data_IF_377842504891
#
_entry.id   IF_377842504891
#
_cell.length_a   1.000
_cell.length_b   1.000
_cell.length_c   1.000
_cell.angle_alpha   90.00
_cell.angle_beta   90.00
_cell.angle_gamma   90.00
#
_symmetry.space_group_name_H-M   'P 1'
#
loop_
_entity.id
_entity.type
_entity.pdbx_description
1 polymer ?
#
# COMPACT_ATOMS: atom_id res chain seq x y z
N UNK A 1 -32.30 -75.21 -7.24
CA UNK A 1 -33.01 -74.69 -8.06
C UNK A 1 -32.81 -73.43 -8.36
N UNK A 2 -32.16 -72.68 -9.10
CA UNK A 2 -31.99 -72.06 -10.40
C UNK A 2 -33.29 -70.95 -10.22
N UNK A 3 -32.86 -69.74 -10.33
CA UNK A 3 -33.66 -68.50 -11.69
C UNK A 3 -33.51 -67.46 -10.80
N UNK A 4 -32.10 -67.04 -11.50
CA UNK A 4 -31.69 -66.04 -12.91
C UNK A 4 -32.46 -64.42 -12.55
N UNK A 5 -31.37 -63.67 -12.54
CA UNK A 5 -31.37 -62.19 -13.06
C UNK A 5 -32.95 -61.58 -13.86
N UNK A 6 -32.87 -60.61 -13.34
CA UNK A 6 -33.10 -58.85 -14.02
C UNK A 6 -32.63 -57.97 -13.48
N UNK A 7 -31.40 -57.64 -14.02
CA UNK A 7 -30.50 -56.48 -13.81
C UNK A 7 -31.42 -55.63 -14.60
N UNK A 8 -32.08 -54.26 -13.83
CA UNK A 8 -32.10 -53.33 -15.17
C UNK A 8 -31.31 -52.04 -14.34
N UNK A 9 -30.30 -52.06 -15.22
CA UNK A 9 -29.71 -50.61 -14.73
C UNK A 9 -30.33 -49.56 -15.54
N UNK A 10 -30.90 -48.63 -14.28
CA UNK A 10 -31.36 -47.50 -14.53
C UNK A 10 -30.42 -46.13 -14.00
N UNK A 11 -29.75 -45.75 -14.49
CA UNK A 11 -28.81 -44.64 -15.04
C UNK A 11 -29.83 -43.06 -14.32
N UNK A 12 -29.71 -42.93 -12.86
CA UNK A 12 -30.50 -41.76 -12.58
C UNK A 12 -29.44 -40.55 -12.42
N UNK A 13 -29.23 -40.13 -13.82
CA UNK A 13 -28.63 -38.60 -13.90
C UNK A 13 -29.26 -37.89 -12.65
N UNK A 14 -27.95 -37.87 -11.94
CA UNK A 14 -27.53 -36.50 -11.02
C UNK A 14 -27.97 -35.17 -11.85
N UNK A 15 -28.92 -34.56 -11.84
CA UNK A 15 -29.36 -33.45 -12.67
C UNK A 15 -29.05 -32.30 -11.56
N UNK A 16 -27.80 -31.50 -11.48
CA UNK A 16 -28.06 -30.23 -10.61
C UNK A 16 -29.38 -30.01 -10.40
N UNK A 17 -30.29 -29.29 -9.52
CA UNK A 17 -31.07 -28.93 -9.17
C UNK A 17 -29.86 -27.65 -8.84
N UNK A 18 -30.01 -26.65 -9.51
CA UNK A 18 -29.81 -25.41 -9.06
C UNK A 18 -31.50 -24.71 -8.42
N UNK A 19 -31.70 -24.73 -7.33
CA UNK A 19 -32.66 -24.17 -6.66
C UNK A 19 -32.54 -22.35 -7.11
N UNK A 20 -33.30 -22.27 -8.16
CA UNK A 20 -34.16 -21.05 -8.59
C UNK A 20 -35.13 -20.90 -7.42
N UNK A 21 -34.20 -19.94 -6.16
CA UNK A 21 -35.34 -19.43 -5.28
C UNK A 21 -35.42 -17.95 -5.75
N UNK A 22 -36.94 -17.78 -5.42
CA UNK A 22 -37.32 -16.16 -5.75
C UNK A 22 -37.00 -14.74 -5.93
N UNK A 23 -37.52 -14.51 -6.66
CA UNK A 23 -37.33 -12.98 -7.40
C UNK A 23 -37.98 -12.25 -6.25
N UNK A 24 -36.93 -11.95 -5.36
CA UNK A 24 -37.45 -10.48 -5.27
C UNK A 24 -37.26 -9.42 -5.92
N UNK A 25 -38.36 -8.35 -6.37
CA UNK A 25 -38.93 -7.08 -6.75
C UNK A 25 -37.49 -6.51 -7.44
N UNK A 26 -37.57 -6.18 -8.19
CA UNK A 26 -35.96 -5.36 -8.87
C UNK A 26 -36.27 -4.10 -8.45
N UNK A 27 -35.65 -3.60 -7.40
CA UNK A 27 -36.26 -1.98 -7.28
C UNK A 27 -35.41 -2.07 -7.89
N UNK A 28 -36.15 -0.54 -8.76
CA UNK A 28 -35.14 0.43 -10.21
C UNK A 28 -33.64 0.35 -9.57
N UNK A 29 -32.80 0.39 -10.35
CA UNK A 29 -31.43 0.53 -10.62
C UNK A 29 -31.63 2.18 -10.14
N UNK A 30 -30.51 3.22 -9.46
CA UNK A 30 -30.68 4.06 -9.13
C UNK A 30 -31.92 4.87 -8.11
N UNK A 31 -32.77 4.16 -7.33
CA UNK A 31 -33.17 4.32 -6.21
C UNK A 31 -32.55 3.97 -4.92
N UNK A 32 -32.69 5.26 -3.94
CA UNK A 32 -31.73 5.68 -2.74
C UNK A 32 -32.65 3.88 -2.17
N UNK A 33 -31.53 2.51 -1.60
CA UNK A 33 -31.97 1.94 -0.52
C UNK A 33 -32.02 2.03 0.32
N UNK A 34 -32.66 2.28 1.78
CA UNK A 34 -31.98 2.67 3.22
C UNK A 34 -31.68 1.24 3.72
N UNK A 35 -30.16 0.91 3.66
CA UNK A 35 -29.56 -0.51 4.46
C UNK A 35 -29.24 -0.16 5.72
N UNK A 36 -30.33 -0.80 6.76
CA UNK A 36 -29.87 -0.69 8.22
C UNK A 36 -27.86 -1.43 8.37
N UNK A 37 -27.10 -0.94 8.32
CA UNK A 37 -25.85 -2.04 8.94
C UNK A 37 -25.97 -2.34 10.30
N UNK A 38 -26.65 -1.45 10.98
CA UNK A 38 -27.02 -2.65 11.97
C UNK A 38 -28.04 -4.04 12.27
N UNK A 39 -28.50 -4.09 11.27
CA UNK A 39 -29.32 -5.04 11.00
C UNK A 39 -28.62 -6.12 10.50
N UNK A 40 -27.87 -5.93 9.62
CA UNK A 40 -26.68 -6.69 8.73
C UNK A 40 -25.52 -7.10 9.42
N UNK A 41 -25.10 -6.52 10.51
CA UNK A 41 -23.99 -6.92 11.62
C UNK A 41 -25.21 -7.07 13.17
N UNK A 42 -26.28 -8.10 12.96
CA UNK A 42 -26.56 -8.55 14.28
C UNK A 42 -26.30 -9.92 14.73
N UNK A 43 -25.69 -10.09 15.84
CA UNK A 43 -24.85 -11.53 16.68
C UNK A 43 -24.51 -11.57 15.96
N UNK A 44 -23.36 -10.91 16.11
CA UNK A 44 -21.64 -11.10 15.57
C UNK A 44 -21.15 -11.82 16.80
N UNK A 45 -20.36 -12.75 15.93
CA UNK A 45 -19.42 -13.71 16.75
C UNK A 45 -17.76 -13.14 16.79
N UNK A 46 -17.89 -12.56 15.44
CA UNK A 46 -16.41 -12.52 15.21
C UNK A 46 -16.72 -11.46 13.70
N UNK A 47 -15.51 -10.22 13.72
CA UNK A 47 -15.59 -9.69 12.39
C UNK A 47 -13.99 -9.88 12.23
N UNK A 48 -13.90 -9.79 10.56
CA UNK A 48 -12.15 -9.96 10.42
C UNK A 48 -12.24 -9.23 8.73
N UNK A 49 -10.94 -8.55 8.51
CA UNK A 49 -10.81 -8.13 7.42
C UNK A 49 -9.92 -9.59 6.88
N UNK A 50 -10.19 -10.08 5.51
CA UNK A 50 -9.51 -10.94 4.74
C UNK A 50 -9.02 -9.69 3.60
N UNK A 51 -7.13 -9.63 3.78
CA UNK A 51 -6.59 -9.15 2.35
C UNK A 51 -6.80 -10.00 1.33
N UNK A 52 -6.45 -8.80 0.52
CA UNK A 52 -6.43 -8.99 -1.38
C UNK A 52 -4.75 -9.99 -1.28
N UNK A 53 -3.87 -10.02 -0.15
CA UNK A 53 -2.97 -11.19 0.14
C UNK A 53 -3.38 -12.55 0.38
N UNK A 54 -4.56 -12.65 1.14
CA UNK A 54 -5.22 -13.89 1.86
C UNK A 54 -4.98 -13.64 3.50
N UNK A 55 -3.97 -12.57 3.23
CA UNK A 55 -4.65 -12.53 5.34
C UNK A 55 -5.79 -12.32 6.17
N UNK A 56 -6.00 -13.01 7.20
CA UNK A 56 -6.87 -12.79 7.55
C UNK A 56 -7.09 -11.92 8.96
N UNK A 57 -7.40 -10.40 9.16
CA UNK A 57 -7.29 -9.38 10.34
C UNK A 57 -8.24 -9.96 11.13
N UNK A 58 -8.16 -10.26 12.65
CA UNK A 58 -9.32 -10.14 13.26
C UNK A 58 -9.68 -8.85 13.89
N UNK A 59 -10.88 -8.30 13.56
CA UNK A 59 -11.01 -6.97 14.21
C UNK A 59 -11.73 -6.47 15.59
N UNK A 60 -11.83 -5.86 16.51
CA UNK A 60 -12.56 -5.61 17.81
C UNK A 60 -14.13 -5.73 17.61
N UNK A 61 -14.50 -6.67 18.01
CA UNK A 61 -16.54 -6.45 17.55
C UNK A 61 -16.70 -5.16 18.25
N UNK A 62 -16.34 -5.36 19.67
CA UNK A 62 -16.51 -4.12 20.15
C UNK A 62 -17.04 -2.96 19.34
N UNK A 63 -15.64 -2.13 18.87
CA UNK A 63 -15.02 -0.97 18.30
C UNK A 63 -15.73 -1.24 17.47
N UNK A 64 -16.12 -2.40 16.32
CA UNK A 64 -17.11 -2.07 14.97
C UNK A 64 -18.32 -1.74 15.19
N UNK A 65 -18.58 -2.89 16.24
CA UNK A 65 -20.55 -2.51 16.07
C UNK A 65 -20.59 -1.21 16.87
N UNK A 66 -19.47 -0.71 17.17
CA UNK A 66 -20.04 1.00 18.06
C UNK A 66 -19.77 2.00 16.84
N UNK A 67 -19.18 1.18 15.68
CA UNK A 67 -19.05 2.39 14.54
C UNK A 67 -19.95 2.26 13.64
N UNK A 68 -21.07 1.23 13.66
CA UNK A 68 -21.95 0.75 12.92
C UNK A 68 -23.34 0.60 13.35
N UNK A 69 -23.67 0.67 14.89
CA UNK A 69 -25.04 0.56 15.61
C UNK A 69 -24.99 1.99 15.29
N UNK A 70 -26.86 1.94 14.81
CA UNK A 70 -27.65 3.40 14.94
C UNK A 70 -27.20 3.88 13.23
N UNK A 71 -26.47 3.28 12.51
CA UNK A 71 -25.90 3.90 11.28
C UNK A 71 -26.78 3.21 10.09
N UNK A 72 -28.15 3.93 9.51
CA UNK A 72 -28.42 3.85 8.70
C UNK A 72 -28.01 4.53 6.81
N UNK A 73 -27.78 3.78 6.48
CA UNK A 73 -27.09 4.57 6.06
C UNK A 73 -27.59 4.17 4.14
N UNK A 74 -27.97 5.20 3.32
CA UNK A 74 -28.96 5.40 2.41
C UNK A 74 -27.98 4.85 1.00
N UNK A 75 -28.30 3.82 0.79
CA UNK A 75 -27.21 3.38 -0.40
C UNK A 75 -27.63 3.84 -1.17
N UNK A 76 -27.13 3.80 -2.67
CA UNK A 76 -27.46 3.69 -4.01
C UNK A 76 -26.90 2.92 -4.52
N UNK A 77 -28.30 1.75 -4.84
CA UNK A 77 -27.43 0.27 -5.77
C UNK A 77 -27.03 1.09 -7.53
N UNK A 78 -26.29 0.18 -7.75
CA UNK A 78 -25.12 0.53 -8.97
C UNK A 78 -25.54 -0.48 -9.66
N UNK A 79 -25.69 0.02 -11.15
CA UNK A 79 -25.71 -1.54 -12.28
C UNK A 79 -24.02 -1.68 -12.14
N UNK A 80 -23.56 -1.29 -12.37
CA UNK A 80 -21.92 -1.02 -12.20
C UNK A 80 -21.32 -1.77 -10.68
N UNK A 81 -21.03 -3.08 -11.42
CA UNK A 81 -20.51 -4.27 -10.32
C UNK A 81 -19.37 -3.53 -10.20
N UNK A 82 -19.25 -3.89 -8.29
CA UNK A 82 -17.81 -3.52 -8.44
C UNK A 82 -16.71 -4.58 -9.05
N UNK A 83 -15.45 -4.06 -9.48
CA UNK A 83 -14.64 -4.78 -10.24
C UNK A 83 -13.76 -5.06 -9.21
N UNK A 84 -13.05 -6.60 -9.79
CA UNK A 84 -12.08 -6.94 -8.76
C UNK A 84 -10.80 -6.51 -8.13
N UNK A 85 -10.30 -5.11 -9.51
CA UNK A 85 -9.02 -4.40 -9.03
C UNK A 85 -9.44 -3.10 -8.16
N UNK A 86 -11.15 -2.73 -8.13
CA UNK A 86 -11.42 -2.00 -6.63
C UNK A 86 -11.23 -2.38 -5.74
N UNK A 87 -11.63 -3.74 -5.14
CA UNK A 87 -11.54 -4.64 -4.32
C UNK A 87 -10.36 -3.94 -3.55
N UNK A 88 -10.09 -3.76 -2.35
CA UNK A 88 -9.08 -3.02 -1.41
C UNK A 88 -9.22 -4.43 -0.10
N UNK A 89 -10.39 -4.71 0.14
CA UNK A 89 -10.14 -5.96 1.46
C UNK A 89 -11.42 -6.62 1.01
N UNK A 90 -12.00 -7.91 1.86
CA UNK A 90 -12.99 -8.47 1.90
C UNK A 90 -13.88 -8.45 3.58
N UNK A 91 -14.48 -7.85 4.27
CA UNK A 91 -15.02 -8.13 5.61
C UNK A 91 -15.90 -9.09 5.43
N UNK A 92 -15.26 -10.23 6.92
CA UNK A 92 -16.08 -11.11 7.17
C UNK A 92 -16.60 -10.96 8.31
N UNK A 93 -17.92 -11.30 8.46
CA UNK A 93 -18.42 -11.17 9.40
C UNK A 93 -19.29 -12.63 10.03
N UNK A 94 -18.60 -13.18 11.04
CA UNK A 94 -18.92 -14.42 11.83
C UNK A 94 -20.52 -14.03 12.29
N UNK A 95 -21.42 -14.96 12.05
CA UNK A 95 -22.56 -14.63 12.74
C UNK A 95 -22.89 -16.21 13.35
N UNK A 96 -23.36 -16.06 14.78
CA UNK A 96 -24.05 -17.21 15.88
C UNK A 96 -24.73 -18.56 15.20
N UNK A 97 -25.45 -18.03 14.24
CA UNK A 97 -26.15 -19.39 13.60
C UNK A 97 -26.29 -19.50 12.20
N UNK A 98 -25.54 -18.62 11.90
CA UNK A 98 -25.89 -18.78 10.12
C UNK A 98 -24.49 -18.42 9.09
N UNK A 99 -24.53 -18.66 8.14
CA UNK A 99 -22.93 -18.80 7.55
C UNK A 99 -22.41 -17.36 7.71
N UNK A 100 -20.95 -17.32 7.42
CA UNK A 100 -20.16 -15.96 7.21
C UNK A 100 -20.76 -15.18 6.28
N UNK A 101 -21.05 -13.72 6.44
CA UNK A 101 -21.20 -12.54 5.82
C UNK A 101 -20.42 -12.39 5.57
N UNK A 102 -20.11 -12.20 3.61
CA UNK A 102 -18.58 -11.68 2.96
C UNK A 102 -19.14 -10.96 2.36
N UNK A 103 -18.54 -9.31 2.31
CA UNK A 103 -18.12 -7.75 1.55
C UNK A 103 -17.12 -7.65 0.97
N UNK A 104 -17.46 -7.54 -0.16
CA UNK A 104 -16.28 -7.27 -0.46
C UNK A 104 -16.22 -5.46 -0.85
N UNK A 105 -14.89 -4.91 -0.34
CA UNK A 105 -15.23 -3.20 -0.42
C UNK A 105 -13.88 -3.03 -0.85
N UNK A 106 -14.09 -1.81 -1.61
CA UNK A 106 -13.78 -0.48 -2.29
C UNK A 106 -13.37 0.23 -1.79
N UNK A 107 -12.78 1.52 -2.37
CA UNK A 107 -12.92 3.50 -2.09
C UNK A 107 -14.30 3.66 -2.51
N UNK A 108 -14.81 3.57 -3.17
CA UNK A 108 -15.97 3.69 -3.82
C UNK A 108 -17.02 3.01 -4.15
N UNK A 109 -17.21 1.81 -3.17
CA UNK A 109 -18.29 1.14 -3.41
C UNK A 109 -17.96 -0.27 -2.40
N UNK A 110 -19.09 -1.03 -2.43
CA UNK A 110 -19.11 -2.16 -1.31
C UNK A 110 -20.37 -3.52 -2.47
N UNK A 111 -19.87 -4.74 -1.97
CA UNK A 111 -20.79 -5.68 -2.51
C UNK A 111 -22.07 -6.20 -1.08
N UNK A 112 -23.15 -6.27 -1.12
CA UNK A 112 -23.87 -7.00 -0.08
C UNK A 112 -24.95 -7.57 -1.00
N UNK A 113 -25.26 -8.52 -0.36
CA UNK A 113 -26.54 -9.97 -0.95
C UNK A 113 -26.59 -9.53 -2.39
N UNK A 114 -25.22 -10.26 -3.07
CA UNK A 114 -25.39 -9.70 -4.70
C UNK A 114 -25.41 -8.59 -5.19
N UNK A 115 -25.74 -7.38 -4.92
CA UNK A 115 -25.80 -6.17 -4.61
C UNK A 115 -24.68 -5.51 -4.87
N UNK A 116 -24.17 -4.62 -5.85
CA UNK A 116 -23.29 -3.61 -5.62
C UNK A 116 -23.84 -1.84 -5.19
N UNK A 117 -23.47 -1.36 -4.32
CA UNK A 117 -23.82 -0.35 -3.41
C UNK A 117 -22.58 0.59 -3.82
N UNK A 118 -23.11 2.06 -3.94
CA UNK A 118 -21.81 3.18 -4.34
C UNK A 118 -22.37 4.45 -4.33
N UNK A 119 -21.46 5.30 -4.07
CA UNK A 119 -21.76 6.49 -3.69
C UNK A 119 -21.07 6.90 -2.21
N UNK A 120 -21.51 8.47 -1.59
CA UNK A 120 -20.85 8.67 -0.75
C UNK A 120 -21.16 7.95 1.13
N UNK A 121 -22.14 7.22 0.96
CA UNK A 121 -22.18 5.97 2.19
C UNK A 121 -21.56 4.98 1.98
N UNK A 122 -21.07 4.30 0.69
CA UNK A 122 -20.03 3.86 0.48
C UNK A 122 -19.07 3.72 0.44
N UNK A 123 -18.68 4.81 0.34
CA UNK A 123 -17.07 5.44 0.64
C UNK A 123 -17.11 5.74 2.41
N UNK A 124 -17.99 6.16 2.89
CA UNK A 124 -17.89 6.10 4.53
C UNK A 124 -18.20 4.76 5.50
N UNK A 125 -18.29 3.84 4.79
CA UNK A 125 -18.82 2.05 4.86
C UNK A 125 -16.92 1.69 5.16
N UNK A 126 -16.54 2.42 3.18
CA UNK A 126 -14.46 1.87 3.73
C UNK A 126 -13.86 2.54 4.20
N UNK A 127 -14.11 3.75 4.78
CA UNK A 127 -13.20 4.64 5.66
C UNK A 127 -13.22 4.32 6.58
N UNK A 128 -14.64 3.84 6.78
CA UNK A 128 -15.00 2.70 8.65
C UNK A 128 -14.05 1.86 9.08
N UNK A 129 -14.41 0.76 8.17
CA UNK A 129 -13.66 -0.43 7.65
C UNK A 129 -12.25 -0.28 7.84
N UNK A 130 -12.03 0.65 6.69
CA UNK A 130 -9.90 0.67 6.86
C UNK A 130 -9.30 1.43 8.13
N UNK A 131 -10.48 2.40 8.69
CA UNK A 131 -9.95 2.29 10.36
C UNK A 131 -9.73 1.65 11.35
N UNK A 132 -11.02 1.21 10.93
CA UNK A 132 -10.98 -0.66 11.89
C UNK A 132 -9.63 -1.18 11.88
N UNK A 133 -9.49 -1.59 10.32
CA UNK A 133 -8.08 -2.55 9.72
C UNK A 133 -6.66 -1.61 10.56
N UNK A 134 -6.83 -0.72 10.15
CA UNK A 134 -5.36 0.16 10.47
C UNK A 134 -5.41 0.29 12.41
N UNK A 135 -6.64 -0.13 13.20
CA UNK A 135 -6.23 0.30 14.34
C UNK A 135 -5.45 -1.46 14.72
N UNK A 136 -6.40 -2.68 14.37
CA UNK A 136 -6.09 -3.60 14.69
C UNK A 136 -4.68 -4.13 13.92
N UNK A 137 -4.40 -3.47 12.77
CA UNK A 137 -2.72 -3.95 12.39
C UNK A 137 -2.01 -3.46 13.38
N UNK A 138 -1.71 -2.49 13.77
CA UNK A 138 -1.10 -1.60 15.22
C UNK A 138 -0.92 -2.20 16.45
N UNK A 139 -2.12 -2.45 17.07
CA UNK A 139 -2.48 -3.28 17.99
C UNK A 139 -1.89 -4.57 18.21
N UNK A 140 -0.54 -4.64 17.77
CA UNK A 140 0.39 -6.07 17.99
C UNK A 140 0.77 -5.97 19.38
N UNK A 141 0.31 -6.93 20.39
CA UNK A 141 0.93 -6.93 21.69
C UNK A 141 1.88 -8.33 21.83
N UNK A 142 2.49 -8.12 22.80
CA UNK A 142 2.95 -10.10 23.11
C UNK A 142 4.04 -10.69 22.36
N UNK A 143 5.05 -9.90 21.84
CA UNK A 143 5.84 -10.55 20.53
C UNK A 143 7.71 -10.35 21.21
N UNK A 144 8.08 -11.80 21.26
CA UNK A 144 9.38 -11.94 21.31
C UNK A 144 10.24 -10.75 20.78
N UNK A 145 10.25 -10.42 19.46
CA UNK A 145 11.35 -9.89 18.76
C UNK A 145 11.11 -8.98 17.84
N UNK A 146 11.62 -8.24 17.02
CA UNK A 146 11.39 -7.10 16.05
C UNK A 146 12.61 -7.50 15.20
N UNK A 147 12.58 -7.72 13.64
CA UNK A 147 13.33 -7.15 12.86
C UNK A 147 13.21 -6.38 12.12
N UNK A 148 14.46 -5.24 12.42
CA UNK A 148 14.82 -4.06 11.43
C UNK A 148 15.59 -4.56 10.34
N UNK A 149 15.35 -3.71 9.44
CA UNK A 149 16.15 -3.44 8.14
C UNK A 149 16.19 -2.58 7.31
N UNK A 150 17.45 -2.25 6.92
CA UNK A 150 17.87 -0.82 5.97
C UNK A 150 18.16 -1.17 4.76
N UNK A 151 16.70 -0.46 4.07
CA UNK A 151 16.61 -1.13 2.44
C UNK A 151 17.88 -0.35 1.40
N UNK A 152 18.32 0.75 1.87
CA UNK A 152 19.56 1.44 0.92
C UNK A 152 20.59 1.36 1.78
N UNK A 153 20.77 0.85 2.02
CA UNK A 153 22.54 0.77 3.16
C UNK A 153 22.88 -0.78 2.23
N UNK A 154 24.26 -0.55 1.71
CA UNK A 154 24.71 -1.42 0.81
C UNK A 154 24.75 -3.06 1.40
N UNK A 155 25.12 -3.33 2.81
CA UNK A 155 24.48 -4.63 3.35
C UNK A 155 23.36 -4.22 4.10
N UNK A 156 22.20 -5.38 3.77
CA UNK A 156 21.18 -5.41 4.11
C UNK A 156 20.97 -5.69 5.56
N UNK A 157 21.96 -4.63 6.47
CA UNK A 157 22.00 -5.11 8.03
C UNK A 157 20.35 -5.49 8.23
N UNK A 158 19.82 -6.47 8.21
CA UNK A 158 18.85 -7.33 8.82
C UNK A 158 18.98 -6.97 10.06
N UNK A 159 18.67 -7.11 11.48
CA UNK A 159 18.87 -6.86 13.29
C UNK A 159 17.45 -7.43 13.62
N UNK A 160 17.56 -8.56 14.15
CA UNK A 160 16.46 -8.81 14.71
C UNK A 160 16.60 -8.86 16.18
N UNK A 161 16.25 -7.91 17.14
CA UNK A 161 16.49 -7.37 18.51
C UNK A 161 15.38 -8.50 19.39
N UNK A 162 15.77 -8.77 20.87
CA UNK A 162 14.65 -8.87 21.43
C UNK A 162 14.66 -8.87 23.18
N UNK A 163 13.53 -9.08 23.77
CA UNK A 163 13.54 -8.61 25.04
C UNK A 163 13.23 -7.21 25.14
N UNK A 164 13.88 -6.15 25.80
CA UNK A 164 13.45 -4.93 26.58
C UNK A 164 13.95 -4.11 25.46
N UNK A 165 14.74 -3.99 23.99
CA UNK A 165 14.53 -3.04 22.92
C UNK A 165 13.40 -3.69 22.17
N UNK A 166 12.65 -4.64 21.86
CA UNK A 166 12.00 -5.16 20.85
C UNK A 166 10.48 -4.59 21.60
N UNK A 167 10.24 -4.75 23.05
CA UNK A 167 9.18 -4.69 23.79
C UNK A 167 8.96 -2.97 23.41
N UNK A 168 10.20 -2.25 23.84
CA UNK A 168 9.92 -0.66 23.43
C UNK A 168 9.54 -0.47 22.09
N UNK A 169 10.32 -0.94 21.07
CA UNK A 169 9.81 -1.10 20.09
C UNK A 169 8.43 -0.91 19.23
N UNK A 170 8.17 -2.18 19.78
CA UNK A 170 6.80 -2.44 19.68
C UNK A 170 5.32 -1.35 20.51
N UNK A 171 5.85 -0.95 21.60
CA UNK A 171 5.25 -0.02 22.51
C UNK A 171 5.26 1.10 21.42
N UNK A 172 6.31 1.77 20.78
CA UNK A 172 6.61 2.66 19.98
C UNK A 172 5.48 2.92 18.98
N UNK A 173 5.75 1.65 18.21
CA UNK A 173 4.75 1.10 17.32
C UNK A 173 3.17 1.33 17.67
N UNK A 174 2.71 0.28 18.98
CA UNK A 174 1.26 0.44 19.20
C UNK A 174 1.21 2.04 19.42
N UNK A 175 1.88 2.92 20.27
CA UNK A 175 1.64 3.75 20.38
C UNK A 175 0.84 5.25 19.30
N UNK A 176 1.49 4.35 18.00
CA UNK A 176 1.06 5.47 16.94
C UNK A 176 -0.24 5.51 16.17
N UNK A 177 -0.67 6.55 15.82
CA UNK A 177 -2.32 7.29 15.71
C UNK A 177 -1.80 7.12 13.69
N UNK A 178 -2.98 6.38 13.85
CA UNK A 178 -3.50 5.86 12.48
C UNK A 178 -3.61 7.48 11.63
N UNK A 179 -3.37 7.66 10.44
CA UNK A 179 -3.77 9.04 9.69
C UNK A 179 -5.19 8.75 8.48
N UNK A 180 -6.10 9.56 8.83
CA UNK A 180 -7.10 8.83 7.59
C UNK A 180 -6.91 9.27 6.29
N UNK A 181 -6.24 10.15 6.15
CA UNK A 181 -6.24 10.18 4.38
C UNK A 181 -4.46 9.71 4.01
N UNK A 182 -4.07 9.46 3.14
CA UNK A 182 -3.44 9.36 2.30
C UNK A 182 -2.08 9.95 2.43
N UNK A 183 -1.16 9.82 2.17
CA UNK A 183 0.25 10.71 2.79
C UNK A 183 1.49 10.57 1.48
N UNK A 184 1.23 11.43 0.67
CA UNK A 184 2.18 11.54 -0.14
C UNK A 184 3.86 11.77 -0.19
N UNK A 185 4.06 10.93 0.64
CA UNK A 185 5.33 10.92 1.13
C UNK A 185 6.34 9.84 0.79
N UNK A 186 7.57 9.96 1.16
CA UNK A 186 8.84 8.75 0.38
C UNK A 186 9.80 8.72 1.82
N UNK A 187 10.05 7.65 1.98
CA UNK A 187 11.47 7.19 2.84
C UNK A 187 12.55 8.58 2.57
N UNK A 188 12.94 8.73 3.58
CA UNK A 188 14.46 9.46 4.25
C UNK A 188 15.18 7.94 3.91
N UNK A 189 16.58 8.75 3.69
CA UNK A 189 17.83 7.60 3.60
C UNK A 189 18.35 7.51 5.28
N UNK A 190 18.52 6.54 5.47
CA UNK A 190 18.02 5.21 4.93
C UNK A 190 16.73 4.65 5.39
N UNK A 191 16.13 4.02 4.25
CA UNK A 191 15.25 3.68 4.41
C UNK A 191 14.96 2.32 5.23
N UNK A 192 14.09 2.65 6.35
CA UNK A 192 13.96 1.53 7.39
C UNK A 192 12.86 1.03 7.39
N UNK A 193 12.91 -0.32 7.43
CA UNK A 193 11.73 -1.50 7.71
C UNK A 193 11.70 -2.12 9.09
N UNK A 194 10.53 -2.20 9.69
CA UNK A 194 10.29 -3.34 10.52
C UNK A 194 9.01 -3.97 10.36
N UNK A 195 9.19 -5.45 10.66
CA UNK A 195 8.55 -6.53 10.78
C UNK A 195 8.91 -7.75 12.19
N UNK A 196 7.82 -8.18 11.90
CA UNK A 196 7.78 -9.70 13.43
C UNK A 196 8.09 -10.88 12.60
N UNK A 197 9.45 -11.07 13.19
CA UNK A 197 9.94 -12.67 12.96
C UNK A 197 8.66 -13.73 13.20
N UNK A 198 8.23 -13.58 14.21
CA UNK A 198 7.28 -14.57 14.77
C UNK A 198 5.98 -14.32 13.43
N UNK A 199 5.82 -13.74 13.06
CA UNK A 199 4.82 -13.79 12.15
C UNK A 199 4.99 -13.13 10.82
N UNK A 200 5.51 -13.90 10.06
CA UNK A 200 5.82 -13.34 8.99
C UNK A 200 4.96 -13.20 8.14
N UNK A 201 3.76 -13.79 7.96
CA UNK A 201 2.46 -12.82 7.55
C UNK A 201 1.97 -11.69 7.57
N UNK A 202 2.33 -11.32 8.94
CA UNK A 202 2.09 -10.06 8.99
C UNK A 202 2.86 -9.02 8.56
N UNK A 203 1.74 -7.49 8.36
CA UNK A 203 2.56 -6.44 7.17
C UNK A 203 3.50 -6.06 8.12
N UNK A 204 4.85 -5.16 6.95
CA UNK A 204 5.79 -4.54 7.63
C UNK A 204 5.54 -3.11 7.64
N UNK A 205 5.81 -2.57 8.31
CA UNK A 205 6.52 -1.18 9.18
C UNK A 205 7.49 -0.44 8.12
N UNK A 206 7.12 0.51 7.36
CA UNK A 206 7.86 1.45 6.54
C UNK A 206 8.38 3.07 7.37
N UNK A 207 9.47 3.47 7.75
CA UNK A 207 9.61 4.31 8.17
C UNK A 207 10.19 5.40 7.33
N UNK A 208 8.95 6.68 6.74
CA UNK A 208 8.87 7.02 5.92
C UNK A 208 9.43 8.63 6.49
N UNK A 209 9.80 8.98 7.51
CA UNK A 209 9.83 10.24 8.32
C UNK A 209 9.91 10.02 9.67
N UNK A 210 10.84 10.65 10.51
CA UNK A 210 10.72 10.41 11.60
C UNK A 210 9.58 10.12 12.86
N UNK A 211 8.88 10.73 12.03
CA UNK A 211 6.88 11.26 12.44
C UNK A 211 6.22 10.23 11.47
N UNK A 212 6.42 9.88 10.51
CA UNK A 212 5.49 8.92 9.73
C UNK A 212 5.95 7.22 9.06
N UNK A 213 4.87 6.50 9.48
CA UNK A 213 5.18 5.18 9.17
C UNK A 213 3.98 5.02 8.08
N UNK A 214 4.41 4.07 7.26
CA UNK A 214 3.52 3.31 6.31
C UNK A 214 3.54 1.71 6.83
N UNK A 215 2.34 1.45 6.69
CA UNK A 215 1.97 -0.12 6.52
C UNK A 215 1.49 -0.53 4.86
N UNK A 216 2.00 -1.70 4.37
CA UNK A 216 1.01 -2.33 3.32
C UNK A 216 0.47 -2.98 3.18
N UNK A 217 -0.37 -3.26 3.11
CA UNK A 217 -1.58 -4.87 3.73
C UNK A 217 -2.35 -5.38 2.40
N UNK A 218 -1.98 -5.76 1.72
CA UNK A 218 -2.74 -6.19 0.43
C UNK A 218 -2.76 -5.00 -0.93
N UNK A 219 -3.86 -5.03 -0.84
CA UNK A 219 -4.30 -3.35 -1.77
C UNK A 219 -4.25 -2.05 -0.64
N UNK A 220 -4.27 -2.31 0.14
CA UNK A 220 -4.13 -1.34 1.63
C UNK A 220 -3.31 -0.28 2.01
N UNK A 221 -2.98 0.81 1.91
CA UNK A 221 -1.93 1.09 2.49
C UNK A 221 -1.76 2.33 3.47
N UNK A 222 -1.87 1.97 5.03
CA UNK A 222 -2.16 2.67 5.90
C UNK A 222 -0.90 3.39 6.23
N UNK A 223 -1.41 5.03 6.75
CA UNK A 223 -0.08 6.15 7.47
C UNK A 223 -0.48 6.09 8.93
N UNK A 224 0.48 5.57 9.83
CA UNK A 224 0.76 6.68 11.23
C UNK A 224 1.82 7.09 11.14
N UNK A 225 1.04 8.46 12.24
CA UNK A 225 1.91 9.30 13.17
C UNK A 225 2.46 8.65 14.08
N UNK A 226 3.90 8.53 14.41
CA UNK A 226 4.75 7.64 15.54
C UNK A 226 5.35 9.05 16.30
N UNK A 227 6.09 8.51 17.19
CA UNK A 227 6.92 9.00 18.11
C UNK A 227 8.13 8.75 17.88
N UNK A 228 8.95 10.06 16.99
CA UNK A 228 10.30 10.28 16.87
C UNK A 228 11.56 9.23 17.39
N UNK A 229 11.39 8.56 18.63
CA UNK A 229 11.90 7.71 19.66
C UNK A 229 12.07 6.12 18.70
N UNK A 230 11.10 6.39 17.64
CA UNK A 230 11.11 5.05 17.02
C UNK A 230 11.99 4.63 16.18
N UNK A 231 12.13 6.29 15.06
CA UNK A 231 13.36 6.40 14.08
C UNK A 231 14.62 6.52 14.66
N UNK A 232 14.93 7.21 16.17
CA UNK A 232 16.09 7.29 16.56
C UNK A 232 16.70 5.86 17.38
N UNK A 233 15.56 5.43 17.70
CA UNK A 233 15.78 3.96 18.06
C UNK A 233 16.97 3.15 17.03
N UNK A 234 15.75 3.19 15.67
CA UNK A 234 16.29 2.13 14.51
C UNK A 234 17.73 2.76 14.34
N UNK A 235 17.60 4.31 13.77
CA UNK A 235 18.73 4.62 13.64
C UNK A 235 20.43 4.56 14.28
N UNK A 236 19.69 3.91 15.82
CA UNK A 236 20.89 3.88 16.51
C UNK A 236 21.72 2.37 15.96
N UNK A 237 20.28 1.56 16.14
CA UNK A 237 20.50 -0.02 15.92
C UNK A 237 21.21 -0.46 14.11
N UNK A 238 21.27 0.58 13.33
CA UNK A 238 20.97 0.67 12.33
C UNK A 238 22.26 1.85 11.19
N UNK A 239 23.02 2.13 12.05
CA UNK A 239 23.75 3.14 11.70
C UNK A 239 24.04 3.20 10.14
N UNK A 240 24.16 4.63 9.51
CA UNK A 240 24.72 4.84 8.49
C UNK A 240 25.67 4.47 8.62
N UNK A 241 26.38 3.51 7.14
CA UNK A 241 27.80 3.08 6.52
C UNK A 241 28.07 4.31 5.61
N UNK A 242 29.66 4.71 5.59
CA UNK A 242 30.46 5.11 4.76
C UNK A 242 29.86 5.16 3.38
N UNK A 243 29.47 5.80 2.47
CA UNK A 243 29.07 6.05 0.87
C UNK A 243 30.32 5.47 -0.07
N UNK A 244 29.71 5.02 -0.47
CA UNK A 244 31.04 3.47 -1.99
C UNK A 244 30.40 4.10 -2.80
N UNK A 245 29.61 4.56 -3.51
CA UNK A 245 29.07 4.73 -4.71
C UNK A 245 28.90 6.30 -4.99
N UNK A 246 28.70 6.64 -6.04
CA UNK A 246 28.56 8.21 -6.66
C UNK A 246 27.15 8.45 -6.17
N UNK A 247 26.58 7.61 -6.72
CA UNK A 247 24.69 7.61 -6.07
C UNK A 247 24.66 7.80 -4.76
N UNK A 248 25.26 7.11 -3.63
CA UNK A 248 25.18 7.30 -2.58
C UNK A 248 25.68 8.55 -1.73
N UNK A 249 26.86 9.17 -2.19
CA UNK A 249 26.86 10.80 -2.30
C UNK A 249 25.78 11.55 -1.95
N UNK A 250 24.68 11.79 -3.48
CA UNK A 250 24.35 12.31 -3.80
C UNK A 250 23.07 12.30 -2.41
N UNK A 251 23.00 11.23 -1.56
CA UNK A 251 22.18 11.12 -0.56
C UNK A 251 22.26 11.99 0.89
N UNK A 252 23.01 12.84 0.49
CA UNK A 252 23.75 14.78 1.41
C UNK A 252 23.19 15.83 0.64
N UNK A 253 23.09 15.71 -0.58
CA UNK A 253 22.26 16.71 -1.28
C UNK A 253 21.30 17.41 -0.57
N UNK A 254 21.40 18.94 -0.16
CA UNK A 254 20.69 19.59 0.25
C UNK A 254 19.59 20.45 -0.77
N UNK A 255 19.99 20.27 -2.21
CA UNK A 255 18.77 20.92 -2.74
C UNK A 255 19.01 19.68 -4.24
N UNK A 256 17.55 19.81 -4.99
CA UNK A 256 17.63 19.00 -6.32
C UNK A 256 16.88 20.39 -7.26
N UNK A 257 17.64 20.73 -8.25
CA UNK A 257 16.52 21.48 -9.51
C UNK A 257 16.43 20.35 -10.38
N UNK A 258 15.37 20.01 -11.04
CA UNK A 258 14.58 19.44 -12.68
C UNK A 258 14.27 20.68 -13.05
N UNK A 259 14.50 19.82 -14.44
CA UNK A 259 14.00 20.91 -15.48
C UNK A 259 13.83 19.88 -16.73
N UNK A 260 11.93 19.57 -17.33
CA UNK A 260 11.57 18.45 -18.22
C UNK A 260 11.44 19.52 -19.24
N UNK A 261 12.28 19.12 -20.37
CA UNK A 261 12.17 19.86 -21.76
C UNK A 261 11.92 18.86 -23.04
N UNK A 262 10.44 19.66 -23.39
CA UNK A 262 9.58 19.21 -24.14
C UNK A 262 9.59 19.56 -25.89
N UNK A 263 9.58 19.33 -26.32
CA UNK A 263 9.59 20.00 -27.57
C UNK A 263 8.38 20.71 -28.19
N UNK A 264 7.40 21.43 -27.20
CA UNK A 264 6.43 21.85 -27.62
C UNK A 264 5.90 22.57 -26.27
N UNK A 265 6.87 23.74 -25.71
CA UNK A 265 7.34 24.58 -24.94
C UNK A 265 6.62 24.29 -23.44
N UNK A 266 5.91 23.13 -23.07
CA UNK A 266 5.60 22.91 -22.15
C UNK A 266 6.45 22.14 -20.82
N UNK A 267 7.43 23.68 -20.22
CA UNK A 267 8.96 23.54 -19.89
C UNK A 267 7.96 22.86 -18.40
N UNK A 268 8.51 22.01 -17.57
CA UNK A 268 8.35 21.97 -15.59
C UNK A 268 9.74 22.00 -15.10
N UNK A 269 9.67 22.64 -14.27
CA UNK A 269 10.68 22.92 -13.19
C UNK A 269 10.33 22.49 -11.85
N UNK A 270 10.92 21.59 -10.72
CA UNK A 270 11.25 21.40 -9.74
C UNK A 270 12.03 21.66 -9.03
N UNK A 271 12.07 22.68 -7.95
CA UNK A 271 13.04 22.84 -7.05
C UNK A 271 12.51 22.81 -5.70
N UNK A 272 13.44 21.79 -5.45
CA UNK A 272 13.62 20.99 -4.08
C UNK A 272 14.87 21.27 -2.74
N UNK A 273 14.31 21.51 -1.67
CA UNK A 273 15.70 21.90 -0.61
C UNK A 273 15.03 20.99 0.48
N UNK A 274 16.65 20.19 0.86
CA UNK A 274 16.27 19.23 1.86
C UNK A 274 15.60 20.27 3.58
N UNK A 275 15.11 21.10 3.64
CA UNK A 275 14.81 21.69 4.96
C UNK A 275 13.32 21.33 5.26
N UNK A 276 12.69 20.59 4.28
CA UNK A 276 11.22 19.88 4.29
C UNK A 276 11.65 18.95 4.23
N UNK A 277 11.12 17.91 5.21
CA UNK A 277 11.05 16.38 5.32
C UNK A 277 10.34 15.84 3.91
N UNK A 278 9.04 16.19 3.44
CA UNK A 278 8.51 15.71 2.13
C UNK A 278 9.57 15.90 0.75
N UNK A 279 10.26 16.84 0.45
CA UNK A 279 11.07 17.17 -0.07
C UNK A 279 12.16 16.47 0.28
N UNK A 280 12.80 16.78 1.49
CA UNK A 280 14.12 15.65 1.47
C UNK A 280 13.77 14.18 0.73
N UNK A 281 12.38 12.89 1.32
CA UNK A 281 11.98 12.45 0.95
C UNK A 281 12.08 12.38 -0.90
N UNK A 282 11.37 13.38 -1.13
CA UNK A 282 11.11 13.32 -3.14
C UNK A 282 12.83 13.36 -3.12
N UNK A 283 13.84 14.42 -2.99
CA UNK A 283 15.29 14.04 -3.25
C UNK A 283 15.70 12.75 -2.99
N UNK A 284 15.83 12.21 -1.92
CA UNK A 284 16.31 10.95 -1.03
C UNK A 284 15.46 9.21 -2.65
N UNK A 285 14.60 9.67 -2.84
CA UNK A 285 13.68 8.59 -3.94
C UNK A 285 13.86 9.02 -5.34
N UNK A 286 14.59 10.44 -5.81
CA UNK A 286 14.97 10.29 -6.76
C UNK A 286 16.45 9.54 -7.05
N UNK A 287 16.80 9.70 -6.02
CA UNK A 287 18.40 9.01 -5.78
C UNK A 287 18.19 7.41 -5.91
N UNK A 288 16.86 6.64 -4.93
CA UNK A 288 16.99 5.79 -5.17
C UNK A 288 16.51 5.77 -6.40
N UNK A 289 15.55 5.39 -7.48
CA UNK A 289 15.54 5.43 -8.83
C UNK A 289 16.98 5.62 -9.03
N UNK A 290 17.90 6.42 -9.40
CA UNK A 290 19.60 6.60 -9.60
C UNK A 290 19.77 5.28 -9.56
N UNK A 291 20.14 5.07 -8.37
CA UNK A 291 21.27 4.27 -7.65
C UNK A 291 21.31 2.29 -8.52
N UNK A 292 19.31 2.54 -9.12
CA UNK A 292 19.33 1.20 -9.50
C UNK A 292 19.95 1.14 -11.13
N UNK A 293 20.36 2.28 -11.64
CA UNK A 293 20.99 2.15 -12.95
C UNK A 293 22.29 1.27 -13.34
N UNK A 294 22.21 0.94 -14.09
CA UNK A 294 23.81 0.35 -14.34
C UNK A 294 24.81 0.58 -15.42
N UNK A 295 26.21 0.90 -15.03
CA UNK A 295 26.96 0.90 -16.26
C UNK A 295 26.50 0.88 -17.85
N UNK A 296 26.08 1.37 -19.02
CA UNK A 296 25.76 1.18 -20.51
C UNK A 296 27.29 1.09 -21.14
N UNK A 297 27.53 0.24 -21.73
CA UNK A 297 28.24 -0.05 -23.14
C UNK A 297 27.68 0.32 -24.49
N UNK A 298 26.66 0.50 -24.52
CA UNK A 298 25.80 0.39 -25.64
C UNK A 298 25.85 2.22 -26.09
N UNK A 299 26.76 2.19 -27.39
CA UNK A 299 26.52 3.11 -28.59
C UNK A 299 24.82 2.79 -28.78
N UNK A 300 24.71 3.16 -28.28
CA UNK A 300 23.02 3.80 -28.59
C UNK A 300 23.23 4.50 -29.40
N UNK A 301 23.27 5.31 -31.18
CA UNK A 301 23.30 6.08 -31.67
C UNK A 301 21.93 7.00 -31.06
N UNK A 302 21.73 8.26 -31.11
CA UNK A 302 20.78 8.78 -30.32
C UNK A 302 19.67 8.76 -31.78
N UNK A 303 19.04 8.01 -30.70
CA UNK A 303 17.81 7.37 -31.84
C UNK A 303 16.97 9.04 -32.15
N UNK A 304 17.42 9.42 -33.25
CA UNK A 304 16.55 10.91 -33.65
C UNK A 304 14.98 10.52 -33.93
N UNK A 305 14.35 9.72 -33.39
CA UNK A 305 13.18 9.82 -33.58
C UNK A 305 12.32 9.19 -31.96
N UNK A 306 13.11 9.90 -31.36
CA UNK A 306 12.58 9.10 -29.67
C UNK A 306 12.32 10.87 -29.87
N UNK A 307 10.67 11.50 -29.07
CA UNK A 307 10.40 12.61 -28.75
C UNK A 307 11.70 13.39 -28.37
N UNK A 308 11.41 14.83 -28.79
CA UNK A 308 13.06 15.24 -27.82
C UNK A 308 12.76 15.80 -26.50
N UNK A 309 11.99 14.68 -25.78
CA UNK A 309 12.23 15.16 -23.51
C UNK A 309 13.38 14.65 -23.41
N UNK A 310 14.08 15.73 -23.06
CA UNK A 310 15.03 15.19 -21.84
C UNK A 310 14.86 16.31 -20.22
N UNK A 311 15.22 15.47 -19.54
CA UNK A 311 15.21 15.56 -17.92
C UNK A 311 16.46 16.09 -17.10
N UNK A 312 16.79 16.99 -17.06
CA UNK A 312 18.16 17.66 -16.79
C UNK A 312 17.68 17.64 -15.11
N UNK A 313 18.46 17.10 -14.45
CA UNK A 313 18.91 17.47 -13.06
C UNK A 313 20.06 17.74 -12.53
N UNK A 314 19.90 18.63 -11.23
CA UNK A 314 21.30 19.27 -10.66
C UNK A 314 20.99 18.52 -9.29
N UNK A 315 21.90 18.24 -8.71
CA UNK A 315 22.06 18.08 -7.48
C UNK A 315 23.06 19.07 -6.97
N UNK A 316 23.17 19.69 -5.86
CA UNK A 316 23.71 20.61 -4.75
C UNK A 316 23.96 19.79 -3.43
N UNK A 317 25.15 19.59 -3.67
CA UNK A 317 26.26 19.21 -2.68
C UNK A 317 27.51 19.71 -2.26
N UNK A 318 27.26 20.39 -1.11
CA UNK A 318 28.92 21.05 -0.26
C UNK A 318 28.74 22.27 -1.42
N UNK A 319 28.11 23.06 -1.59
CA UNK A 319 28.20 23.95 -2.75
C UNK A 319 28.77 23.69 -4.09
N UNK A 320 28.84 22.32 -4.20
CA UNK A 320 28.95 21.78 -5.86
C UNK A 320 27.77 21.48 -6.61
N UNK A 321 27.67 21.66 -7.45
CA UNK A 321 26.51 21.26 -8.65
C UNK A 321 27.24 20.02 -9.44
N UNK A 322 26.26 18.91 -9.64
CA UNK A 322 26.01 17.51 -9.97
C UNK A 322 25.12 17.70 -11.18
N UNK A 323 25.25 18.28 -12.49
CA UNK A 323 24.15 18.20 -13.66
C UNK A 323 23.85 16.91 -14.18
N UNK A 324 23.24 16.30 -14.05
CA UNK A 324 23.16 15.26 -15.19
C UNK A 324 21.89 15.16 -16.20
N UNK A 325 21.83 14.87 -17.17
CA UNK A 325 21.09 14.57 -18.15
C UNK A 325 20.27 13.00 -18.29
N UNK A 326 18.74 13.05 -18.36
CA UNK A 326 18.10 11.92 -18.41
C UNK A 326 17.17 11.97 -19.39
N UNK A 327 17.00 10.80 -20.65
CA UNK A 327 16.98 10.81 -21.45
C UNK A 327 16.34 9.39 -21.89
N UNK A 328 15.01 9.06 -21.80
CA UNK A 328 14.21 7.90 -21.75
C UNK A 328 14.42 7.17 -20.27
N UNK A 329 15.51 6.12 -21.12
CA UNK A 329 15.82 4.81 -20.16
C UNK A 329 17.17 4.99 -19.28
N UNK A 330 18.28 6.51 -19.94
CA UNK A 330 19.69 6.69 -20.14
C UNK A 330 19.47 7.99 -18.69
N UNK A 331 20.75 7.98 -17.94
CA UNK A 331 21.42 8.83 -17.07
C UNK A 331 22.87 8.71 -17.74
N UNK A 332 23.14 10.19 -18.19
CA UNK A 332 24.83 10.52 -18.60
C UNK A 332 25.05 11.65 -17.61
N UNK A 333 26.18 11.02 -16.41
CA UNK A 333 26.33 11.76 -15.82
C UNK A 333 28.33 11.71 -15.31
N UNK A 334 28.97 12.98 -15.46
CA UNK A 334 30.34 12.85 -15.93
C UNK A 334 31.00 12.09 -16.92
N UNK A 335 30.50 12.07 -18.04
CA UNK A 335 31.06 11.49 -19.14
C UNK A 335 30.64 10.42 -19.75
N UNK A 336 29.81 9.41 -18.04
CA UNK A 336 29.33 7.98 -18.25
C UNK A 336 28.23 7.76 -18.54
N UNK A 337 27.78 6.76 -18.78
CA UNK A 337 26.17 6.73 -19.52
C UNK A 337 25.57 5.51 -18.34
N UNK A 338 24.64 5.24 -18.16
CA UNK A 338 23.80 4.55 -17.30
C UNK A 338 22.58 4.36 -17.74
N UNK A 339 21.82 3.12 -17.77
CA UNK A 339 20.68 2.69 -17.86
C UNK A 339 20.07 2.15 -17.09
N UNK A 340 18.29 2.23 -16.71
CA UNK A 340 17.25 1.80 -15.85
C UNK A 340 16.32 1.60 -16.61
N UNK A 341 15.25 0.58 -16.72
CA UNK A 341 14.40 0.90 -18.01
C UNK A 341 13.14 1.65 -17.06
N UNK A 342 12.34 2.30 -17.64
CA UNK A 342 11.24 3.56 -17.63
C UNK A 342 11.89 4.41 -16.69
N UNK A 343 13.17 4.76 -16.44
CA UNK A 343 13.86 5.69 -16.02
C UNK A 343 13.31 7.44 -15.66
N UNK A 344 13.03 7.67 -16.98
CA UNK A 344 12.72 8.89 -17.44
C UNK A 344 11.25 9.00 -16.35
N UNK A 345 10.51 8.38 -16.65
CA UNK A 345 8.87 8.11 -16.35
C UNK A 345 8.83 8.44 -15.35
N UNK A 346 9.60 7.16 -14.31
CA UNK A 346 9.44 7.44 -12.99
C UNK A 346 10.46 8.46 -11.84
N UNK A 347 11.32 8.97 -12.59
CA UNK A 347 11.37 10.50 -11.86
C UNK A 347 10.80 11.28 -11.92
N UNK A 348 10.06 11.76 -13.09
CA UNK A 348 9.10 12.89 -13.93
C UNK A 348 7.61 12.29 -12.28
N UNK A 349 7.68 10.86 -12.14
CA UNK A 349 6.09 11.13 -11.58
C UNK A 349 6.82 11.06 -10.03
N UNK A 350 7.90 11.39 -9.60
CA UNK A 350 8.05 11.96 -8.37
C UNK A 350 8.21 13.24 -8.34
N UNK A 351 8.87 13.89 -8.73
CA UNK A 351 9.21 15.46 -9.28
C UNK A 351 7.78 16.29 -9.19
N UNK A 352 6.73 15.78 -10.25
CA UNK A 352 5.89 16.75 -10.78
C UNK A 352 4.79 16.27 -10.74
N UNK A 353 4.24 15.34 -9.74
CA UNK A 353 2.88 14.87 -8.80
C UNK A 353 3.04 15.86 -7.89
#
# INVERSE_FOLDING_TARGET
MKKSWHVCLMSVIWTCLVVVGCSTQSNGYGSEEKVDLSQVFQALEGVSVLTTTGQEIPLSIEEFEKNFTGRRLSLMMSKDRLKDQEVKFRLIAYRQKEAPLVLEVGEQGFTYANNTYRGENASVFYQTARKQLGLAIIKVQELDGVEFKALDLPQSKTLTVKGTVAQEAIRLLADSKMVDQPVQAYPIYPSFQMKYPQRPSEPHYELLQPTLLRCVVGRETIYYKTNPSLYQLVSKLLPDSPKKSVWEELYEATQLEAEDIRAHDNKREAYLIKQNLMQQGKIHQVIRVLSRTQPSTSTMWRQEDSPHTSLNLTFSLNKKRYPMKIEGNYVFYQGKKYYWPNLQANIEAILFT
#
